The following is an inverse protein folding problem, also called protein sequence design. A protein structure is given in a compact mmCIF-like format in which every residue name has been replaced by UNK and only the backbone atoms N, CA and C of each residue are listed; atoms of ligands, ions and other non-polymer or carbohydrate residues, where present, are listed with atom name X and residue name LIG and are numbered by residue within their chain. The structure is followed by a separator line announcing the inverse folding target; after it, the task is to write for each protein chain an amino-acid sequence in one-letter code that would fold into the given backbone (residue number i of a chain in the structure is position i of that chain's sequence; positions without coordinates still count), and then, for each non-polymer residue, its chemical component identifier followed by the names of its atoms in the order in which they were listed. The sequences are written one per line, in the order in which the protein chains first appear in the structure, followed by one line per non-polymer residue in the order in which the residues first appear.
data_IF_730668173213
#
_entry.id   IF_730668173213
#
_cell.length_a   1.000
_cell.length_b   1.000
_cell.length_c   1.000
_cell.angle_alpha   90.00
_cell.angle_beta   90.00
_cell.angle_gamma   90.00
#
_symmetry.space_group_name_H-M   'P 1'
#
loop_
_entity.id
_entity.type
_entity.pdbx_description
1 polymer ?
#
# COMPACT_ATOMS: atom_id res chain seq x y z
N UNK A 1 1.75 28.15 -18.58
CA UNK A 1 0.64 28.50 -17.28
C UNK A 1 1.81 26.71 -16.46
N UNK A 2 2.92 26.72 -16.90
CA UNK A 2 3.70 25.39 -17.18
C UNK A 2 4.48 25.39 -15.42
N UNK A 3 5.25 26.89 -15.89
CA UNK A 3 6.65 26.97 -14.95
C UNK A 3 5.74 27.24 -13.00
N UNK A 4 4.88 27.98 -12.86
CA UNK A 4 3.99 27.65 -11.86
C UNK A 4 3.61 26.79 -10.99
N UNK A 5 2.75 25.28 -11.91
CA UNK A 5 2.48 24.47 -11.02
C UNK A 5 3.78 23.46 -10.56
N UNK A 6 4.82 23.28 -11.60
CA UNK A 6 6.09 22.99 -11.59
C UNK A 6 7.19 23.49 -10.22
N UNK A 7 7.17 24.86 -10.01
CA UNK A 7 7.37 25.39 -8.90
C UNK A 7 6.69 25.32 -7.47
N UNK A 8 5.51 25.33 -7.41
CA UNK A 8 4.80 25.01 -5.94
C UNK A 8 4.88 23.49 -5.79
N UNK A 9 4.94 22.42 -6.94
CA UNK A 9 5.26 21.05 -6.75
C UNK A 9 6.68 20.27 -5.99
N UNK A 10 7.33 21.15 -6.94
CA UNK A 10 8.78 21.20 -6.21
C UNK A 10 9.03 21.64 -4.36
N UNK A 11 8.50 23.01 -4.31
CA UNK A 11 8.75 23.38 -3.10
C UNK A 11 7.83 22.57 -2.39
N UNK A 12 6.51 21.99 -2.09
CA UNK A 12 5.67 21.43 -1.41
C UNK A 12 6.58 19.73 -1.54
N UNK A 13 6.41 19.34 -2.82
CA UNK A 13 7.78 17.92 -2.27
C UNK A 13 8.99 17.70 -2.10
N UNK A 14 9.83 18.99 -1.23
CA UNK A 14 11.08 18.99 -0.84
C UNK A 14 10.31 19.64 0.22
N UNK A 15 9.62 20.51 0.63
CA UNK A 15 9.18 20.94 1.80
C UNK A 15 8.65 19.25 2.98
N UNK A 16 7.66 18.74 2.22
CA UNK A 16 7.04 17.53 2.70
C UNK A 16 7.68 16.46 2.97
N UNK A 17 9.10 16.28 2.33
CA UNK A 17 10.41 15.61 2.11
C UNK A 17 11.07 15.71 3.40
N UNK A 18 11.32 16.85 3.54
CA UNK A 18 12.00 17.72 4.66
C UNK A 18 11.15 17.34 5.90
N UNK A 19 10.40 17.58 5.82
CA UNK A 19 9.20 17.63 7.25
C UNK A 19 8.76 16.40 6.80
N UNK A 20 9.47 15.28 6.80
CA UNK A 20 8.72 13.39 6.48
C UNK A 20 6.82 13.68 6.48
N UNK A 21 6.31 14.46 6.06
CA UNK A 21 5.05 14.94 5.89
C UNK A 21 4.33 15.52 7.00
N UNK A 22 4.75 15.22 7.97
CA UNK A 22 4.18 15.91 9.12
C UNK A 22 3.52 17.04 9.41
N UNK A 23 3.87 18.13 8.53
CA UNK A 23 2.56 19.35 8.84
C UNK A 23 1.65 19.04 7.51
N UNK A 24 1.47 18.15 6.75
CA UNK A 24 0.72 17.82 5.94
C UNK A 24 -0.90 17.71 6.64
N UNK A 25 -1.62 18.10 5.86
CA UNK A 25 -3.31 18.34 6.28
C UNK A 25 -3.82 16.85 6.43
N UNK A 26 -4.13 16.53 7.63
CA UNK A 26 -4.74 14.86 7.54
C UNK A 26 -6.26 15.31 7.70
N UNK A 27 -7.53 14.74 7.18
CA UNK A 27 -8.65 14.61 7.72
C UNK A 27 -8.89 14.07 9.05
N UNK A 28 -8.32 13.21 9.30
CA UNK A 28 -8.44 12.66 10.82
C UNK A 28 -7.06 12.37 12.04
N UNK A 29 -7.80 12.54 13.26
CA UNK A 29 -6.49 12.55 14.53
C UNK A 29 -5.70 11.33 14.63
N UNK A 30 -6.26 10.45 14.13
CA UNK A 30 -6.40 8.77 14.78
C UNK A 30 -5.04 7.74 13.94
N UNK A 31 -4.88 6.42 14.49
CA UNK A 31 -3.61 6.00 14.27
C UNK A 31 -3.96 5.99 12.31
N UNK A 32 -4.17 6.00 11.90
CA UNK A 32 -4.26 6.20 10.00
C UNK A 32 -3.62 7.85 10.22
N UNK A 33 -3.35 9.01 11.11
CA UNK A 33 -3.21 10.00 10.20
C UNK A 33 -2.09 9.81 9.93
N UNK A 34 -0.78 9.35 10.32
CA UNK A 34 0.20 9.68 9.46
C UNK A 34 0.15 8.34 8.17
N UNK A 35 -0.30 8.05 8.01
CA UNK A 35 -0.50 7.59 6.22
C UNK A 35 -1.42 8.21 5.42
N UNK A 36 -1.97 8.90 5.66
CA UNK A 36 -1.84 10.33 5.34
C UNK A 36 -0.99 11.20 4.73
N UNK A 37 -0.31 12.14 5.77
CA UNK A 37 0.64 12.24 5.74
C UNK A 37 1.84 11.41 4.40
N UNK A 38 2.20 10.02 4.83
CA UNK A 38 2.56 9.55 3.85
C UNK A 38 2.41 9.39 2.38
N UNK A 39 0.87 9.19 2.24
CA UNK A 39 0.44 9.62 0.89
C UNK A 39 0.32 11.04 0.36
N UNK A 40 0.10 12.08 1.21
CA UNK A 40 0.51 13.36 0.73
C UNK A 40 2.37 13.68 0.50
N UNK A 41 3.38 13.41 0.50
CA UNK A 41 4.98 13.22 0.20
C UNK A 41 4.78 12.38 -0.64
N UNK A 42 4.62 11.20 -1.06
CA UNK A 42 4.81 10.24 -1.83
C UNK A 42 4.02 10.97 -3.35
N UNK A 43 2.43 11.35 -3.01
CA UNK A 43 1.92 12.02 -4.39
C UNK A 43 2.79 13.48 -4.44
N UNK A 44 3.26 14.19 -3.76
CA UNK A 44 4.10 15.29 -4.51
C UNK A 44 5.22 15.10 -5.02
N UNK A 45 5.45 13.76 -4.43
CA UNK A 45 7.28 13.32 -5.55
C UNK A 45 7.02 12.95 -6.76
N UNK A 46 5.49 12.02 -6.96
CA UNK A 46 5.42 11.48 -7.95
C UNK A 46 4.78 12.76 -9.45
N UNK A 47 4.07 13.75 -8.58
CA UNK A 47 3.79 15.08 -9.78
C UNK A 47 5.01 15.85 -9.93
N UNK A 48 6.23 15.25 -9.02
CA UNK A 48 8.02 16.36 -9.45
C UNK A 48 8.49 15.45 -10.58
N UNK A 49 8.17 14.28 -10.20
CA UNK A 49 9.02 12.67 -11.13
C UNK A 49 8.07 12.74 -12.27
N UNK A 50 6.64 13.09 -12.26
CA UNK A 50 6.02 13.02 -13.66
C UNK A 50 6.27 14.28 -14.56
N UNK A 51 6.00 15.78 -13.90
CA UNK A 51 6.64 17.03 -14.26
C UNK A 51 7.80 16.69 -15.14
N UNK A 52 9.29 16.52 -14.21
CA UNK A 52 10.40 16.34 -14.31
C UNK A 52 10.84 15.24 -15.52
N UNK A 53 10.12 14.10 -15.80
CA UNK A 53 10.02 13.11 -16.79
C UNK A 53 9.53 14.10 -18.06
N UNK A 54 8.12 14.25 -18.05
CA UNK A 54 7.46 15.27 -18.92
C UNK A 54 8.59 16.39 -19.99
N UNK A 55 9.24 17.03 -18.72
CA UNK A 55 10.32 18.33 -19.12
C UNK A 55 11.98 17.42 -19.93
N UNK A 56 12.07 16.38 -19.80
CA UNK A 56 13.77 16.13 -20.10
C UNK A 56 13.10 15.15 -20.73
N UNK A 57 12.37 14.52 -21.17
CA UNK A 57 12.06 13.05 -22.04
C UNK A 57 10.91 13.66 -22.94
N UNK A 58 10.20 14.72 -22.96
CA UNK A 58 8.78 15.66 -23.98
C UNK A 58 7.90 14.66 -24.78
N UNK A 59 8.08 15.03 -26.23
CA UNK A 59 7.54 13.82 -26.60
C UNK A 59 8.04 12.28 -26.70
N UNK A 60 9.83 12.15 -26.26
CA UNK A 60 10.25 10.90 -26.74
C UNK A 60 9.34 10.07 -24.96
N UNK A 61 8.96 10.52 -24.01
CA UNK A 61 8.61 9.47 -23.07
C UNK A 61 7.54 8.41 -23.78
N UNK A 62 6.47 8.80 -24.46
CA UNK A 62 5.89 7.87 -25.37
C UNK A 62 6.34 6.49 -25.39
N UNK A 63 7.80 6.76 -25.93
CA UNK A 63 8.75 6.09 -26.38
C UNK A 63 9.86 4.99 -25.40
N UNK A 64 9.39 5.45 -24.02
CA UNK A 64 10.12 5.11 -23.07
C UNK A 64 9.41 4.38 -22.15
N UNK A 65 8.66 3.29 -23.07
CA UNK A 65 7.52 2.90 -22.17
C UNK A 65 7.83 2.24 -20.42
N UNK A 66 8.88 1.53 -20.27
CA UNK A 66 9.10 1.34 -19.19
C UNK A 66 9.38 2.56 -17.59
N UNK A 67 9.52 3.88 -18.15
CA UNK A 67 9.95 4.72 -17.38
C UNK A 67 8.19 5.43 -17.42
N UNK A 68 7.66 4.63 -17.98
CA UNK A 68 5.60 5.33 -18.16
C UNK A 68 5.48 4.33 -16.89
N UNK A 69 5.68 2.79 -17.40
CA UNK A 69 5.39 1.90 -16.61
C UNK A 69 5.28 2.23 -14.90
N UNK A 70 6.35 2.38 -14.70
CA UNK A 70 6.69 2.81 -13.41
C UNK A 70 6.54 4.11 -12.47
N UNK A 71 6.27 5.01 -13.55
CA UNK A 71 5.35 6.22 -12.97
C UNK A 71 4.06 5.44 -12.64
N UNK A 72 3.17 4.63 -13.72
CA UNK A 72 1.96 3.92 -13.30
C UNK A 72 2.21 3.35 -12.01
N UNK A 73 3.12 2.56 -11.89
CA UNK A 73 3.33 1.58 -10.65
C UNK A 73 3.36 2.27 -9.75
N UNK A 74 4.10 3.58 -9.41
CA UNK A 74 3.81 4.63 -7.91
C UNK A 74 2.34 4.99 -7.62
N UNK A 75 1.80 5.69 -9.21
CA UNK A 75 0.21 5.90 -9.22
C UNK A 75 -0.31 5.19 -8.54
N UNK A 76 -0.55 3.51 -9.18
CA UNK A 76 -1.25 2.36 -8.57
C UNK A 76 -1.40 2.18 -7.43
N UNK A 77 0.00 2.20 -6.54
CA UNK A 77 0.29 1.85 -5.07
C UNK A 77 -0.07 3.09 -4.41
N UNK A 78 -0.48 4.01 -4.78
CA UNK A 78 -0.94 5.72 -4.24
C UNK A 78 -2.32 5.52 -4.24
N UNK A 79 -2.91 4.62 -5.27
CA UNK A 79 -4.33 4.75 -5.05
C UNK A 79 -5.00 3.14 -4.27
N UNK A 80 -4.24 2.14 -4.41
CA UNK A 80 -4.53 1.27 -3.46
C UNK A 80 -4.39 1.84 -2.63
N UNK A 81 -3.25 2.18 -1.45
CA UNK A 81 -3.38 3.12 -0.27
C UNK A 81 -4.42 3.90 -0.08
N UNK A 82 -5.07 4.95 -0.65
CA UNK A 82 -6.20 5.75 -0.87
C UNK A 82 -7.40 5.00 -0.60
N UNK A 83 -7.38 4.07 -1.42
CA UNK A 83 -8.93 2.92 -1.43
C UNK A 83 -8.84 2.18 -0.12
N UNK A 84 -7.58 1.58 0.09
CA UNK A 84 -7.88 0.88 1.44
C UNK A 84 -8.29 2.05 2.90
N UNK A 85 -7.62 3.05 2.76
CA UNK A 85 -8.12 3.96 3.71
C UNK A 85 -9.51 4.69 3.56
N UNK A 86 -9.71 5.27 2.56
CA UNK A 86 -11.75 5.07 1.93
C UNK A 86 -12.58 4.43 2.70
N UNK A 87 -11.74 2.77 2.03
CA UNK A 87 -13.20 1.85 2.51
C UNK A 87 -12.99 1.51 4.33
N UNK A 88 -12.13 1.80 4.85
CA UNK A 88 -11.96 1.71 6.45
C UNK A 88 -12.59 3.02 6.93
N UNK A 89 -12.37 4.07 5.98
CA UNK A 89 -13.63 5.23 7.05
C UNK A 89 -15.28 5.30 6.53
N UNK A 90 -15.37 4.33 5.46
CA UNK A 90 -16.64 4.31 4.91
C UNK A 90 -17.48 2.49 5.63
N UNK A 91 -16.35 2.02 5.89
CA UNK A 91 -17.04 0.80 6.81
C UNK A 91 -17.43 1.25 8.30
N UNK A 92 -17.24 2.50 8.57
CA UNK A 92 -16.87 3.17 9.99
C UNK A 92 -15.98 2.71 11.04
N UNK A 93 -14.84 3.02 10.52
CA UNK A 93 -13.58 2.42 11.52
C UNK A 93 -13.02 1.62 12.44
N UNK A 94 -13.80 0.20 11.99
CA UNK A 94 -13.95 -0.81 12.71
C UNK A 94 -11.79 -0.88 13.50
N UNK A 95 -11.94 -1.09 14.34
CA UNK A 95 -10.42 -1.30 15.13
C UNK A 95 -10.24 -2.24 14.65
N UNK A 96 -11.07 -3.82 14.89
CA UNK A 96 -11.11 -4.96 14.11
C UNK A 96 -10.09 -4.98 12.59
N UNK A 97 -10.47 -4.26 11.79
CA UNK A 97 -9.93 -3.67 11.01
C UNK A 97 -8.42 -3.15 11.02
N UNK A 98 -8.09 -2.85 11.41
CA UNK A 98 -6.88 -2.03 11.39
C UNK A 98 -5.70 -3.00 11.08
N UNK A 99 -5.42 -4.11 11.41
CA UNK A 99 -4.20 -4.59 11.22
C UNK A 99 -4.33 -4.96 9.93
N UNK A 100 -5.81 -5.24 8.78
CA UNK A 100 -5.09 -5.02 7.14
C UNK A 100 -5.16 -3.93 6.43
N UNK A 101 -5.67 -2.67 7.49
CA UNK A 101 -4.95 -0.99 7.19
C UNK A 101 -3.76 -0.84 7.43
N UNK A 102 -3.38 -1.66 8.35
CA UNK A 102 -1.64 -1.18 8.56
C UNK A 102 -1.02 -2.04 7.55
N UNK A 103 -1.65 -3.07 7.08
CA UNK A 103 -0.67 -3.86 6.43
C UNK A 103 -0.92 -3.37 4.89
N UNK A 104 -2.04 -3.19 4.23
CA UNK A 104 -2.03 -3.43 2.96
C UNK A 104 -1.41 -1.66 2.99
N UNK A 105 -1.89 -0.80 3.54
CA UNK A 105 -0.76 1.08 3.59
C UNK A 105 0.54 0.41 3.29
N UNK A 106 1.05 -0.04 4.66
CA UNK A 106 2.55 -0.21 4.78
C UNK A 106 3.27 -0.80 3.25
N UNK A 107 2.12 -1.71 2.81
CA UNK A 107 3.04 -2.28 1.60
C UNK A 107 2.90 -1.54 0.57
N UNK A 108 1.77 -0.44 -0.11
CA UNK A 108 1.62 -0.10 -0.79
C UNK A 108 2.71 1.32 -0.94
N UNK A 109 2.89 1.69 0.27
CA UNK A 109 3.87 3.01 0.57
C UNK A 109 5.10 2.67 0.10
N UNK A 110 6.12 1.18 0.40
CA UNK A 110 7.00 0.35 0.41
C UNK A 110 7.29 0.17 -1.33
N UNK A 111 6.31 0.03 -1.93
CA UNK A 111 6.26 -0.77 -3.38
C UNK A 111 6.15 0.67 -3.98
N UNK A 112 5.67 1.47 -3.29
CA UNK A 112 5.82 2.88 -4.33
C UNK A 112 6.68 3.66 -4.11
N UNK A 113 7.63 3.77 -2.89
CA UNK A 113 9.09 4.00 -3.03
C UNK A 113 10.14 2.85 -3.30
N UNK A 114 9.90 2.24 -3.57
CA UNK A 114 10.51 0.68 -4.26
C UNK A 114 10.69 1.23 -5.88
N UNK A 115 9.51 1.42 -6.46
CA UNK A 115 9.37 2.01 -8.09
C UNK A 115 9.47 3.69 -8.13
N UNK A 116 9.91 4.62 -7.03
CA UNK A 116 10.34 5.64 -7.21
C UNK A 116 11.74 5.67 -7.57
N UNK A 117 11.86 4.75 -6.81
CA UNK A 117 14.16 4.44 -6.34
C UNK A 117 14.68 4.10 -7.76
N UNK A 118 13.51 2.60 -8.15
CA UNK A 118 13.61 1.95 -9.91
C UNK A 118 13.80 3.00 -10.74
N UNK A 119 12.90 3.88 -10.38
CA UNK A 119 12.14 4.57 -11.75
C UNK A 119 13.85 5.84 -11.65
N UNK A 120 14.30 6.41 -10.89
CA UNK A 120 15.52 7.06 -10.69
C UNK A 120 16.87 6.05 -10.72
N UNK A 121 16.54 5.22 -10.67
CA UNK A 121 18.24 4.03 -10.77
C UNK A 121 18.00 3.91 -12.24
N UNK A 122 16.86 4.00 -13.39
CA UNK A 122 17.32 3.85 -14.85
C UNK A 122 17.09 5.39 -15.55
N UNK A 123 16.85 6.38 -14.45
CA UNK A 123 16.29 7.63 -15.40
C UNK A 123 17.87 7.91 -16.14
N UNK A 124 17.28 8.32 -17.86
CA UNK A 124 18.38 8.39 -18.73
C UNK A 124 19.41 9.82 -18.69
N UNK A 125 19.22 10.51 -17.93
CA UNK A 125 20.21 11.92 -17.38
C UNK A 125 20.18 11.40 -15.99
N UNK A 126 21.70 11.24 -15.57
CA UNK A 126 22.12 9.95 -14.23
C UNK A 126 22.31 11.90 -13.67
N UNK A 127 22.35 13.01 -14.10
CA UNK A 127 22.42 14.57 -13.21
C UNK A 127 21.01 14.54 -12.83
N UNK A 128 19.96 15.23 -13.66
CA UNK A 128 18.70 15.26 -13.14
C UNK A 128 18.39 13.73 -12.17
N UNK A 129 19.01 12.51 -12.66
CA UNK A 129 18.28 11.66 -11.62
C UNK A 129 19.15 12.02 -10.15
N UNK A 130 20.56 12.16 -10.01
CA UNK A 130 20.54 12.63 -8.30
C UNK A 130 20.30 13.92 -7.99
N UNK A 131 19.68 14.95 -8.72
CA UNK A 131 19.11 15.87 -7.91
C UNK A 131 17.51 15.42 -7.40
N UNK A 132 17.09 14.69 -8.07
CA UNK A 132 16.18 14.19 -8.10
C UNK A 132 15.57 13.38 -6.98
N UNK A 133 17.21 12.20 -6.79
CA UNK A 133 16.65 11.56 -5.98
C UNK A 133 17.48 12.38 -3.88
N UNK A 134 18.04 13.69 -4.33
CA UNK A 134 18.09 14.11 -2.82
C UNK A 134 16.96 14.77 -2.31
N UNK A 135 16.27 15.59 -3.71
CA UNK A 135 14.84 16.20 -3.32
C UNK A 135 13.87 15.25 -3.22
N UNK A 136 13.76 14.00 -3.53
CA UNK A 136 12.89 12.68 -2.58
C UNK A 136 13.23 11.85 -1.50
N UNK A 137 14.60 11.91 -1.45
CA UNK A 137 15.16 11.11 -0.66
C UNK A 137 15.97 11.77 0.57
N UNK A 138 15.47 13.64 0.87
CA UNK A 138 16.91 14.20 1.69
C UNK A 138 16.99 13.27 2.77
N UNK A 139 16.79 12.32 3.29
CA UNK A 139 17.04 11.20 4.57
C UNK A 139 16.97 10.57 4.22
N UNK A 140 17.08 9.73 3.30
CA UNK A 140 17.06 8.34 2.60
C UNK A 140 15.40 7.45 2.53
N UNK A 141 15.57 6.35 2.40
CA UNK A 141 14.30 5.35 2.36
C UNK A 141 13.97 5.03 3.53
N UNK A 142 12.19 5.14 3.66
CA UNK A 142 11.70 5.91 5.15
C UNK A 142 10.23 4.10 5.07
N UNK A 143 10.14 3.98 3.76
CA UNK A 143 8.96 2.91 4.11
C UNK A 143 9.69 1.65 4.53
N UNK A 144 9.37 1.02 5.50
CA UNK A 144 9.79 -0.58 5.87
C UNK A 144 8.84 -1.34 5.02
N UNK A 145 9.32 -2.68 4.38
CA UNK A 145 8.03 -3.88 4.96
C UNK A 145 7.27 -4.01 5.54
N UNK A 146 5.49 -4.26 5.25
CA UNK A 146 5.41 -5.09 6.81
C UNK A 146 5.83 -5.74 7.69
N UNK A 147 5.96 -5.74 8.87
CA UNK A 147 6.59 -6.62 9.88
C UNK A 147 6.51 -8.18 10.05
N UNK A 148 6.74 -8.88 9.84
CA UNK A 148 6.33 -10.23 10.31
C UNK A 148 5.73 -10.45 11.47
N UNK A 149 5.26 -9.75 12.60
CA UNK A 149 4.14 -9.86 13.55
C UNK A 149 2.98 -9.34 13.15
N UNK A 150 2.66 -8.04 11.81
CA UNK A 150 1.63 -7.43 11.08
C UNK A 150 1.11 -8.60 10.45
N UNK A 151 2.08 -9.20 9.95
CA UNK A 151 1.86 -10.47 8.79
C UNK A 151 1.08 -11.89 9.31
N UNK A 152 1.56 -12.11 10.51
CA UNK A 152 1.17 -13.11 11.57
C UNK A 152 -0.37 -12.76 12.16
N UNK A 153 -0.60 -11.40 12.15
CA UNK A 153 -1.62 -10.89 12.55
C UNK A 153 -2.81 -11.14 11.51
N UNK A 154 -2.50 -10.70 10.13
CA UNK A 154 -3.31 -10.98 9.17
C UNK A 154 -3.76 -12.21 8.88
N UNK A 155 -2.67 -13.16 8.79
CA UNK A 155 -3.02 -14.28 8.51
C UNK A 155 -3.76 -14.88 9.54
N UNK A 156 -3.60 -14.75 10.96
CA UNK A 156 -4.46 -15.53 11.98
C UNK A 156 -6.06 -14.61 11.62
N UNK A 157 -6.45 -13.73 11.37
CA UNK A 157 -7.69 -12.95 10.95
C UNK A 157 -8.00 -14.02 9.47
N UNK A 158 -7.54 -14.08 8.42
CA UNK A 158 -7.95 -14.81 7.78
C UNK A 158 -8.12 -16.63 7.64
N UNK A 159 -7.55 -16.69 8.93
CA UNK A 159 -7.21 -18.38 9.12
C UNK A 159 -8.71 -18.87 9.70
N UNK A 160 -8.91 -17.89 10.67
CA UNK A 160 -10.59 -17.79 11.89
C UNK A 160 -11.78 -17.32 11.49
N UNK A 161 -12.65 -18.14 11.18
CA UNK A 161 -14.26 -17.13 10.87
C UNK A 161 -14.06 -16.39 11.69
N UNK A 162 -14.49 -14.73 11.70
CA UNK A 162 -14.48 -13.84 12.18
C UNK A 162 -15.55 -12.54 11.02
N UNK A 163 -15.72 -11.95 11.61
CA UNK A 163 -16.32 -10.58 11.27
C UNK A 163 -15.63 -9.74 10.15
N UNK A 164 -14.54 -9.58 10.59
CA UNK A 164 -13.39 -8.78 9.49
C UNK A 164 -13.16 -9.93 8.17
N UNK A 165 -12.96 -10.89 8.74
CA UNK A 165 -13.03 -11.78 7.55
C UNK A 165 -14.24 -11.76 6.67
N UNK A 166 -15.29 -11.94 6.94
CA UNK A 166 -16.37 -11.76 6.33
C UNK A 166 -17.37 -10.85 5.40
N UNK A 167 -16.42 -9.39 6.33
CA UNK A 167 -16.62 -7.98 5.14
C UNK A 167 -15.84 -7.90 4.43
N UNK A 168 -14.26 -8.77 4.49
CA UNK A 168 -13.67 -9.00 3.42
C UNK A 168 -13.86 -9.35 2.03
N UNK A 169 -14.25 -10.60 2.98
CA UNK A 169 -15.03 -11.34 1.75
C UNK A 169 -16.70 -11.06 1.19
N UNK A 170 -16.97 -10.00 1.40
CA UNK A 170 -18.45 -9.82 0.99
C UNK A 170 -18.47 -9.97 -0.18
N UNK A 171 -19.55 -10.61 -0.85
CA UNK A 171 -19.63 -10.56 -2.38
C UNK A 171 -19.13 -11.78 -2.97
N UNK A 172 -18.17 -12.80 -2.44
CA UNK A 172 -17.09 -13.94 -2.89
C UNK A 172 -18.65 -14.89 -2.62
N UNK A 173 -18.83 -16.02 -4.28
CA UNK A 173 -20.05 -16.98 -4.04
C UNK A 173 -18.59 -18.16 -3.29
N UNK A 174 -19.03 -18.41 -1.82
CA UNK A 174 -18.53 -19.47 -1.43
C UNK A 174 -19.11 -20.69 -0.82
N UNK A 175 -20.53 -21.06 -1.77
CA UNK A 175 -20.86 -21.86 -1.58
C UNK A 175 -20.72 -23.30 -2.27
N UNK A 176 -20.14 -24.15 -1.24
CA UNK A 176 -19.94 -25.58 -1.75
C UNK A 176 -20.24 -25.97 -2.55
N UNK A 177 -19.59 -26.60 -3.58
CA UNK A 177 -19.89 -27.29 -4.98
C UNK A 177 -18.53 -28.09 -5.22
N UNK A 178 -18.99 -28.89 -6.45
CA UNK A 178 -17.84 -29.81 -6.83
C UNK A 178 -17.29 -28.87 -7.79
N UNK A 179 -17.84 -27.69 -8.21
CA UNK A 179 -17.19 -26.95 -9.52
C UNK A 179 -16.65 -25.39 -8.54
N UNK A 180 -16.87 -25.53 -7.03
CA UNK A 180 -16.31 -24.25 -6.51
C UNK A 180 -15.29 -24.70 -5.31
N UNK A 181 -14.18 -24.83 -6.19
CA UNK A 181 -12.96 -25.68 -5.21
C UNK A 181 -12.92 -24.68 -3.62
N UNK A 182 -13.39 -23.14 -3.88
CA UNK A 182 -12.97 -22.04 -2.95
C UNK A 182 -14.41 -22.33 -1.82
N UNK A 183 -15.41 -22.07 -2.28
CA UNK A 183 -16.66 -23.25 -1.22
C UNK A 183 -16.24 -24.17 -0.95
N UNK A 184 -15.91 -25.40 -1.03
CA UNK A 184 -14.72 -26.21 -0.70
C UNK A 184 -13.64 -26.33 0.01
N UNK A 185 -12.90 -25.48 0.45
CA UNK A 185 -12.13 -24.83 1.29
C UNK A 185 -12.94 -24.03 2.58
N UNK A 186 -13.75 -23.95 2.02
CA UNK A 186 -14.80 -22.77 3.10
C UNK A 186 -15.44 -23.71 4.32
N UNK A 187 -15.90 -24.91 3.86
CA UNK A 187 -16.68 -25.93 4.28
C UNK A 187 -15.32 -26.58 5.20
N UNK A 188 -14.23 -26.59 4.31
CA UNK A 188 -13.17 -27.69 5.36
C UNK A 188 -12.67 -27.05 6.23
N UNK A 189 -12.61 -25.47 6.03
CA UNK A 189 -11.88 -24.99 6.80
C UNK A 189 -13.19 -24.87 8.39
N UNK A 190 -15.08 -24.70 8.27
CA UNK A 190 -15.59 -24.69 9.43
C UNK A 190 -15.47 -26.52 10.18
N UNK A 191 -15.26 -27.52 9.12
CA UNK A 191 -15.37 -28.54 10.01
C UNK A 191 -14.00 -28.73 10.63
N UNK A 192 -13.09 -28.39 10.11
CA UNK A 192 -11.64 -28.72 10.87
C UNK A 192 -11.64 -27.92 11.86
N UNK A 193 -12.18 -26.87 12.61
CA UNK A 193 -12.08 -25.99 13.47
C UNK A 193 -13.23 -26.90 14.22
N UNK A 194 -14.39 -27.52 13.93
CA UNK A 194 -15.59 -28.19 14.59
C UNK A 194 -14.79 -29.89 15.66
N UNK A 195 -13.45 -30.14 14.42
CA UNK A 195 -13.01 -31.38 14.70
C UNK A 195 -11.86 -31.11 15.39
N UNK A 196 -11.29 -29.94 15.46
CA UNK A 196 -10.01 -29.42 16.76
C UNK A 196 -9.96 -29.85 18.23
N UNK A 197 -11.35 -29.76 18.58
CA UNK A 197 -11.91 -30.22 20.00
C UNK A 197 -11.56 -31.76 20.59
N UNK A 198 -12.25 -31.94 19.46
CA UNK A 198 -12.06 -34.12 19.23
C UNK A 198 -10.56 -34.64 19.30
N UNK A 199 -9.90 -34.01 18.21
CA UNK A 199 -8.77 -34.08 17.96
C UNK A 199 -7.69 -34.12 19.27
N UNK A 200 -8.03 -32.70 19.85
CA UNK A 200 -7.08 -32.56 21.19
C UNK A 200 -7.68 -33.83 22.64
N UNK A 201 -8.74 -34.13 22.36
CA UNK A 201 -9.08 -34.69 23.87
C UNK A 201 -8.42 -36.33 22.96
N UNK A 202 -8.40 -36.93 21.76
CA UNK A 202 -8.47 -38.58 21.17
C UNK A 202 -6.66 -37.92 21.93
N UNK A 203 -5.66 -36.85 21.14
CA UNK A 203 -4.37 -36.93 21.80
C UNK A 203 -3.93 -37.04 22.90
N UNK A 204 -4.75 -36.71 24.23
CA UNK A 204 -4.58 -36.37 25.16
C UNK A 204 -4.74 -37.65 25.79
N UNK A 205 -5.57 -38.18 25.26
CA UNK A 205 -5.76 -39.39 26.18
C UNK A 205 -4.87 -40.84 24.94
N UNK A 206 -4.10 -40.51 24.26
CA UNK A 206 -3.20 -41.57 23.79
C UNK A 206 -1.63 -41.13 23.99
N UNK A 207 -1.80 -40.18 24.66
CA UNK A 207 -0.57 -39.24 25.20
C UNK A 207 -0.20 -40.23 26.18
#
# INVERSE_FOLDING_TARGET
KHIGHVGSNKVRSFWLGLTRGLTSSTPTGDATKRYYQHLNRLSANLALLSDVSMAVLGGSLKRRERISARLGDILSQLYLASAVLKRYDDEGRNEADLPLVHWGVQDALYQAEQAMDDLLQNFPNRVVAGLLNVVIFPTGRHYLAPSDKLDHKVAKILQVPNATRSRIGRGQYLTPSEHNPVGLLEEALVDVIAADPIHQRICKELG
#
